data_IF_195927109385
#
_entry.id   IF_195927109385
#
_cell.length_a   1.000
_cell.length_b   1.000
_cell.length_c   1.000
_cell.angle_alpha   90.00
_cell.angle_beta   90.00
_cell.angle_gamma   90.00
#
_symmetry.space_group_name_H-M   'P 1'
#
loop_
_entity.id
_entity.type
_entity.pdbx_description
1 polymer ?
#
# COMPACT_ATOMS: atom_id res chain seq x y z
N UNK A 1 12.70 13.16 15.58
CA UNK A 1 10.60 13.60 15.14
C UNK A 1 10.99 12.44 14.29
N UNK A 2 11.31 11.61 13.50
CA UNK A 2 11.12 10.49 12.26
C UNK A 2 10.73 9.32 13.36
N UNK A 3 11.37 9.38 14.48
CA UNK A 3 11.19 7.74 15.30
C UNK A 3 9.75 8.27 15.75
N UNK A 4 9.54 8.93 16.49
CA UNK A 4 8.45 9.61 17.19
C UNK A 4 6.96 9.37 16.05
N UNK A 5 7.22 9.46 15.04
CA UNK A 5 6.20 9.39 13.75
C UNK A 5 6.07 7.94 13.22
N UNK A 6 6.87 7.05 13.43
CA UNK A 6 7.04 5.43 12.81
C UNK A 6 6.43 5.05 14.10
N UNK A 7 6.28 5.66 15.31
CA UNK A 7 6.06 4.34 16.80
C UNK A 7 4.85 5.61 16.88
N UNK A 8 4.50 6.11 16.35
CA UNK A 8 3.00 6.74 16.49
C UNK A 8 1.90 5.86 15.49
N UNK A 9 2.57 5.57 14.32
CA UNK A 9 2.06 5.04 13.55
C UNK A 9 1.60 3.60 13.84
N UNK A 10 2.82 3.33 14.11
CA UNK A 10 2.75 1.54 14.73
C UNK A 10 1.80 1.33 16.10
N UNK A 11 2.01 2.07 16.66
CA UNK A 11 0.77 2.56 17.79
C UNK A 11 -0.83 1.98 17.31
N UNK A 12 -0.93 3.34 15.99
CA UNK A 12 -2.33 3.57 15.86
C UNK A 12 -3.05 2.26 15.17
N UNK A 13 -1.51 1.40 14.13
CA UNK A 13 -2.20 0.35 13.59
C UNK A 13 -2.12 -0.83 14.16
N UNK A 14 -0.84 -0.99 15.83
CA UNK A 14 -1.87 -2.21 16.64
C UNK A 14 -2.85 -2.17 17.68
N UNK A 15 -3.71 -0.88 17.32
CA UNK A 15 -5.06 -1.00 17.73
C UNK A 15 -6.55 -1.58 16.77
N UNK A 16 -5.70 -2.45 15.84
CA UNK A 16 -6.02 -2.62 14.76
C UNK A 16 -7.23 -4.02 15.64
N UNK A 17 -8.54 -4.31 15.71
CA UNK A 17 -8.55 -5.64 16.25
C UNK A 17 -8.30 -6.77 15.46
N UNK A 18 -8.28 -6.32 14.03
CA UNK A 18 -8.28 -7.82 13.25
C UNK A 18 -6.81 -8.22 13.06
N UNK A 19 -6.14 -9.58 13.76
CA UNK A 19 -4.89 -10.35 13.66
C UNK A 19 -4.71 -11.10 11.70
N UNK A 20 -3.73 -11.22 11.86
CA UNK A 20 -3.37 -12.34 10.46
C UNK A 20 -1.84 -12.90 11.39
N UNK A 21 -1.90 -14.18 11.40
CA UNK A 21 -0.67 -14.99 11.10
C UNK A 21 0.45 -14.74 10.22
N UNK A 22 1.61 -14.53 10.55
CA UNK A 22 3.17 -14.85 9.84
C UNK A 22 4.67 -15.52 10.41
N UNK A 23 4.64 -16.27 9.89
CA UNK A 23 6.15 -16.94 10.55
C UNK A 23 5.66 -17.56 12.13
N UNK A 24 4.69 -17.63 12.14
CA UNK A 24 4.00 -18.51 13.65
C UNK A 24 3.44 -17.68 14.65
N UNK A 25 3.45 -16.32 14.37
CA UNK A 25 3.44 -14.88 15.28
C UNK A 25 2.06 -14.73 14.69
N UNK A 26 1.22 -13.69 15.77
CA UNK A 26 0.13 -13.26 15.56
C UNK A 26 0.46 -11.56 15.68
N UNK A 27 -0.08 -10.92 14.40
CA UNK A 27 -0.03 -9.24 14.29
C UNK A 27 -1.54 -8.99 14.32
N UNK A 28 -1.15 -7.62 14.30
CA UNK A 28 -2.37 -6.55 13.85
C UNK A 28 -2.28 -6.25 12.84
N UNK A 29 -3.28 -6.51 11.55
CA UNK A 29 -3.41 -6.68 10.15
C UNK A 29 -2.82 -5.40 9.75
N UNK A 30 -3.36 -4.41 10.38
CA UNK A 30 -2.80 -3.07 9.56
C UNK A 30 -1.10 -2.71 9.44
N UNK A 31 -0.79 -3.32 11.12
CA UNK A 31 0.35 -3.42 11.94
C UNK A 31 1.23 -3.61 10.86
N UNK A 32 1.56 -5.04 10.31
CA UNK A 32 2.26 -6.36 9.35
C UNK A 32 2.20 -5.80 7.91
N UNK A 33 1.09 -4.87 8.07
CA UNK A 33 0.83 -4.09 6.20
C UNK A 33 2.30 -2.92 6.17
N UNK A 34 2.08 -2.26 7.03
CA UNK A 34 2.96 -0.86 7.46
C UNK A 34 4.37 -1.69 7.69
N UNK A 35 4.65 -2.85 8.38
CA UNK A 35 5.81 -3.23 8.33
C UNK A 35 6.41 -3.63 6.60
N UNK A 36 5.56 -4.16 6.23
CA UNK A 36 5.71 -4.72 4.55
C UNK A 36 6.16 -3.37 3.57
N UNK A 37 5.38 -2.30 4.10
CA UNK A 37 5.58 -1.24 3.11
C UNK A 37 6.99 -1.00 3.19
N UNK A 38 7.53 -0.85 4.32
CA UNK A 38 8.63 -0.17 4.81
C UNK A 38 9.88 -1.50 4.46
N UNK A 39 9.73 -2.70 4.81
CA UNK A 39 10.43 -3.21 3.83
C UNK A 39 10.89 -3.10 2.47
N UNK A 40 9.95 -3.09 1.80
CA UNK A 40 9.49 -2.98 0.28
C UNK A 40 10.28 -1.93 -0.18
N UNK A 41 10.34 -0.77 0.61
CA UNK A 41 11.02 0.88 0.22
C UNK A 41 12.30 0.48 0.67
N UNK A 42 12.42 -0.25 1.44
CA UNK A 42 14.26 -0.03 1.63
C UNK A 42 14.63 -1.12 0.72
N UNK A 43 13.97 -2.40 0.06
CA UNK A 43 14.63 -2.91 -1.31
C UNK A 43 14.44 -2.11 -2.52
N UNK A 44 13.23 -1.62 -2.68
CA UNK A 44 12.92 -0.60 -4.14
C UNK A 44 13.47 0.74 -4.42
N UNK A 45 14.10 1.04 -3.30
CA UNK A 45 14.56 2.58 -2.69
C UNK A 45 15.55 2.97 -1.94
N UNK A 46 16.64 2.12 -1.58
CA UNK A 46 17.52 2.45 -0.62
C UNK A 46 17.48 3.86 0.09
N UNK A 47 17.53 4.66 -0.75
CA UNK A 47 18.01 5.93 -0.68
C UNK A 47 17.22 6.72 -0.44
N UNK A 48 15.98 6.28 -0.10
CA UNK A 48 14.43 7.59 0.05
C UNK A 48 14.70 8.03 1.68
N UNK A 49 14.45 8.97 1.36
CA UNK A 49 14.46 9.99 2.27
C UNK A 49 13.26 9.49 3.71
N UNK A 50 13.61 10.07 5.00
CA UNK A 50 13.25 9.73 6.07
C UNK A 50 11.54 10.32 5.49
N UNK A 51 10.70 11.23 4.83
CA UNK A 51 9.32 11.31 4.62
C UNK A 51 9.01 10.51 3.71
N UNK A 52 9.77 10.08 3.03
CA UNK A 52 8.95 8.80 2.19
C UNK A 52 9.38 7.50 3.08
N UNK A 53 9.95 7.38 3.55
CA UNK A 53 9.73 6.25 4.66
C UNK A 53 8.45 5.93 5.90
N UNK A 54 8.43 7.69 6.35
CA UNK A 54 6.92 7.72 7.13
C UNK A 54 5.51 8.00 6.08
N UNK A 55 5.75 8.07 5.09
CA UNK A 55 4.63 7.61 3.63
C UNK A 55 4.61 6.42 3.52
N UNK A 56 5.32 5.53 3.74
CA UNK A 56 5.41 4.43 3.29
C UNK A 56 4.61 3.62 4.78
N UNK A 57 5.01 3.73 5.41
CA UNK A 57 4.54 3.47 7.02
C UNK A 57 3.25 3.09 7.03
N UNK A 58 2.80 4.97 6.77
CA UNK A 58 1.67 5.26 7.18
C UNK A 58 0.37 5.08 5.77
N UNK A 59 1.17 4.03 4.69
CA UNK A 59 -0.23 4.34 3.46
C UNK A 59 -1.02 3.73 3.79
N UNK A 60 -1.30 2.97 4.52
CA UNK A 60 -2.99 2.52 4.93
C UNK A 60 -3.39 2.54 6.73
N UNK A 61 -2.79 3.69 7.36
CA UNK A 61 -2.89 3.85 8.73
C UNK A 61 -4.32 3.56 8.89
N UNK A 62 -4.52 3.04 10.08
CA UNK A 62 -6.35 2.66 11.15
C UNK A 62 -6.98 2.14 9.92
N UNK A 63 -7.04 1.98 8.73
CA UNK A 63 -7.61 1.86 7.40
C UNK A 63 -9.14 0.72 8.10
N UNK A 64 -9.14 0.05 8.94
CA UNK A 64 -10.09 -0.96 10.08
C UNK A 64 -11.06 -0.43 10.43
N UNK A 65 -10.65 1.05 10.36
CA UNK A 65 -11.84 2.52 11.37
C UNK A 65 -12.90 2.62 9.83
N UNK A 66 -12.69 2.67 8.75
CA UNK A 66 -13.17 2.54 7.40
C UNK A 66 -13.78 1.33 6.78
N UNK A 67 -14.35 0.93 7.49
CA UNK A 67 -14.77 -0.45 6.82
C UNK A 67 -15.58 -0.65 5.07
N UNK A 68 -14.76 -1.17 4.01
CA UNK A 68 -16.13 -0.89 2.96
C UNK A 68 -17.57 -1.23 2.60
N UNK A 69 -17.74 -1.57 4.30
CA UNK A 69 -19.45 -1.55 4.28
C UNK A 69 -20.23 -0.72 4.43
N UNK A 70 -19.44 0.01 5.00
CA UNK A 70 -20.08 1.82 5.21
C UNK A 70 -20.56 2.59 3.77
N UNK A 71 -20.19 2.14 2.42
CA UNK A 71 -20.40 2.90 1.66
C UNK A 71 -21.13 2.00 0.82
N UNK A 72 -22.15 2.65 -0.25
CA UNK A 72 -22.77 1.81 -1.26
C UNK A 72 -22.04 0.38 -1.95
N UNK A 73 -22.96 -0.80 -2.48
CA UNK A 73 -22.37 -1.24 -2.80
C UNK A 73 -22.27 -1.17 -4.48
N UNK A 74 -21.40 -1.96 -5.30
CA UNK A 74 -20.78 -1.46 -6.99
C UNK A 74 -19.62 -0.83 -7.08
N UNK A 75 -19.57 -0.61 -8.27
CA UNK A 75 -18.21 0.03 -8.32
C UNK A 75 -18.10 1.95 -8.10
N UNK A 76 -19.24 2.19 -8.07
CA UNK A 76 -19.38 3.76 -7.44
C UNK A 76 -18.76 4.18 -6.61
N UNK A 77 -19.71 3.10 -5.12
CA UNK A 77 -19.52 2.98 -3.69
C UNK A 77 -17.67 2.68 -3.25
N UNK A 78 -17.17 1.84 -4.10
CA UNK A 78 -15.65 1.40 -4.08
C UNK A 78 -15.04 2.48 -4.45
N UNK A 79 -15.04 3.24 -5.54
CA UNK A 79 -14.20 4.37 -5.90
C UNK A 79 -14.46 5.45 -4.69
N UNK A 80 -16.02 5.76 -4.02
CA UNK A 80 -16.07 6.79 -3.28
C UNK A 80 -14.99 6.19 -1.64
N UNK A 81 -15.29 4.96 -1.54
CA UNK A 81 -13.96 4.50 -0.61
C UNK A 81 -13.20 4.59 -0.70
N UNK A 82 -12.71 4.08 -1.34
CA UNK A 82 -11.32 4.44 -2.15
C UNK A 82 -10.62 5.65 -2.19
N UNK A 83 -11.22 6.34 -2.31
CA UNK A 83 -11.05 8.22 -2.29
C UNK A 83 -11.21 8.73 -0.92
N UNK A 84 -12.06 8.63 -0.02
CA UNK A 84 -12.00 8.69 1.26
C UNK A 84 -10.86 8.33 2.57
N UNK A 85 -10.67 6.80 1.73
CA UNK A 85 -9.45 6.52 2.32
C UNK A 85 -8.08 7.45 2.06
N UNK A 86 -7.62 7.66 0.91
CA UNK A 86 -6.62 8.06 0.58
C UNK A 86 -6.49 9.64 1.23
N UNK A 87 -7.49 10.25 1.35
CA UNK A 87 -7.39 11.88 2.43
C UNK A 87 -7.47 11.20 3.54
N UNK A 88 -8.49 10.86 4.56
CA UNK A 88 -7.88 10.02 5.82
C UNK A 88 -6.62 9.47 6.54
N UNK A 89 -5.93 8.59 5.22
CA UNK A 89 -4.75 8.31 5.84
C UNK A 89 -3.87 9.09 5.60
N UNK A 90 -3.97 10.23 4.88
CA UNK A 90 -2.93 11.17 4.73
C UNK A 90 -3.21 12.40 5.84
N UNK A 91 -4.81 12.39 6.01
CA UNK A 91 -4.66 13.47 7.08
C UNK A 91 -3.74 12.91 8.64
N UNK A 92 -4.24 11.57 8.59
CA UNK A 92 -3.69 10.56 10.08
C UNK A 92 -2.26 10.82 10.16
N UNK A 93 -1.49 10.11 8.99
CA UNK A 93 0.07 10.31 9.21
C UNK A 93 0.59 12.00 9.31
N UNK A 94 -0.10 12.94 8.93
CA UNK A 94 0.15 14.25 8.78
C UNK A 94 0.01 15.15 10.13
N UNK A 95 -1.37 14.51 10.98
CA UNK A 95 -1.57 15.23 12.25
C UNK A 95 -0.31 14.53 13.16
N UNK A 96 0.09 13.35 12.58
CA UNK A 96 1.03 12.72 13.50
C UNK A 96 2.72 13.48 13.23
N UNK A 97 2.82 14.06 12.51
CA UNK A 97 3.93 14.31 11.44
C UNK A 97 3.89 16.11 12.27
N UNK A 98 2.74 16.46 12.82
CA UNK A 98 2.38 17.86 13.44
C UNK A 98 2.64 18.07 14.25
N UNK A 99 2.37 17.13 15.54
CA UNK A 99 2.15 16.93 16.35
C UNK A 99 3.84 16.36 17.09
N UNK A 100 4.61 15.77 16.29
CA UNK A 100 6.13 15.31 15.91
C UNK A 100 6.82 16.49 15.81
N UNK A 101 6.12 17.44 15.57
CA UNK A 101 7.36 18.87 14.91
C UNK A 101 7.61 19.04 13.51
N UNK A 102 6.88 18.06 13.01
CA UNK A 102 7.56 18.68 11.16
C UNK A 102 7.23 19.74 10.69
N UNK A 103 7.69 20.59 9.81
CA UNK A 103 7.21 21.69 8.91
C UNK A 103 5.70 21.39 8.05
N UNK A 104 5.13 22.37 7.99
CA UNK A 104 4.04 22.32 7.07
C UNK A 104 4.41 21.98 5.71
N UNK A 105 5.52 22.37 4.97
CA UNK A 105 5.74 21.66 4.22
C UNK A 105 6.35 20.02 4.11
N UNK A 106 6.80 19.93 4.65
CA UNK A 106 7.17 18.65 5.38
C UNK A 106 5.67 17.47 5.07
N UNK A 107 4.91 17.96 6.02
CA UNK A 107 3.42 17.42 6.20
C UNK A 107 2.65 17.33 4.76
N UNK A 108 2.90 18.49 3.79
CA UNK A 108 2.50 18.61 2.16
C UNK A 108 2.73 17.56 1.40
N UNK A 109 4.29 17.52 1.75
CA UNK A 109 4.72 16.50 0.79
C UNK A 109 4.53 15.35 1.00
N UNK A 110 3.91 14.93 2.13
CA UNK A 110 3.50 13.23 2.50
C UNK A 110 2.18 12.89 2.34
N UNK A 111 1.64 14.29 2.83
CA UNK A 111 0.23 14.30 2.35
C UNK A 111 -0.32 14.04 0.95
N UNK A 112 0.23 14.73 -0.02
CA UNK A 112 0.42 14.25 -1.57
C UNK A 112 0.61 13.03 -1.79
N UNK A 113 1.61 12.54 -1.37
CA UNK A 113 2.37 10.74 -1.60
C UNK A 113 1.07 10.10 -1.06
N UNK A 114 0.51 10.03 0.14
CA UNK A 114 -0.18 9.12 0.63
C UNK A 114 -1.94 9.13 -0.15
N UNK A 115 -2.02 10.74 -0.52
CA UNK A 115 -3.42 10.38 -1.18
C UNK A 115 -3.28 10.70 -2.20
N UNK A 116 -2.37 9.69 -2.57
CA UNK A 116 -2.02 10.08 -4.06
C UNK A 116 -2.41 10.76 -5.18
N UNK A 117 -2.01 12.19 -5.17
CA UNK A 117 -2.04 13.25 -5.42
C UNK A 117 -1.61 13.46 -6.78
N UNK A 118 -2.34 14.06 -8.36
CA UNK A 118 -1.26 14.24 -9.52
C UNK A 118 -0.54 12.97 -9.30
N UNK A 119 -0.59 11.55 -8.92
CA UNK A 119 0.43 10.45 -9.62
C UNK A 119 1.37 10.20 -10.47
N UNK A 120 1.02 10.84 -11.70
CA UNK A 120 1.70 11.34 -12.87
C UNK A 120 2.70 11.87 -13.32
N UNK A 121 2.59 13.24 -12.19
CA UNK A 121 3.54 14.13 -12.10
C UNK A 121 4.17 14.58 -11.34
N UNK A 122 4.01 13.53 -9.89
CA UNK A 122 4.34 13.49 -8.32
C UNK A 122 5.08 12.70 -8.10
N UNK A 123 6.50 12.49 -8.45
CA UNK A 123 7.40 11.36 -7.87
C UNK A 123 7.25 10.64 -6.76
N UNK A 124 6.62 11.24 -5.68
CA UNK A 124 6.72 10.36 -3.92
C UNK A 124 5.27 9.36 -4.44
N UNK A 125 4.19 10.60 -4.86
CA UNK A 125 2.65 9.92 -5.00
C UNK A 125 2.97 8.41 -6.09
N UNK A 126 3.78 8.31 -7.15
CA UNK A 126 4.29 7.56 -7.62
C UNK A 126 5.03 6.39 -7.38
N UNK A 127 5.70 6.92 -6.16
CA UNK A 127 6.88 5.83 -5.33
C UNK A 127 5.85 4.98 -4.38
N UNK A 128 5.24 5.84 -3.71
CA UNK A 128 4.35 4.83 -2.79
C UNK A 128 3.33 4.30 -3.88
N UNK A 129 2.98 4.83 -4.85
CA UNK A 129 1.65 3.41 -5.79
C UNK A 129 2.54 2.22 -6.18
N UNK A 130 4.08 2.51 -6.54
CA UNK A 130 5.04 1.56 -6.54
C UNK A 130 5.24 0.12 -5.54
N UNK A 131 5.38 1.13 -4.29
CA UNK A 131 5.72 -0.05 -3.25
C UNK A 131 4.08 -0.95 -2.85
N UNK A 132 3.31 0.28 -2.88
CA UNK A 132 1.58 -0.10 -2.40
C UNK A 132 1.49 -1.21 -3.59
N UNK A 133 1.83 -1.15 -4.92
CA UNK A 133 1.67 -2.69 -6.08
C UNK A 133 2.52 -3.73 -6.02
N UNK A 134 4.08 -3.03 -5.73
CA UNK A 134 5.10 -4.71 -4.84
C UNK A 134 4.24 -5.09 -4.19
N UNK A 135 3.90 -4.84 -3.12
CA UNK A 135 3.74 -5.20 -1.17
C UNK A 135 2.48 -6.40 -1.50
N UNK A 136 1.45 -5.37 -2.56
CA UNK A 136 0.23 -6.47 -3.35
C UNK A 136 0.27 -7.88 -4.00
N UNK A 137 1.45 -7.68 -4.97
CA UNK A 137 1.87 -9.04 -5.47
C UNK A 137 2.56 -9.86 -4.42
N UNK A 138 3.38 -9.15 -3.64
CA UNK A 138 4.26 -10.42 -3.32
C UNK A 138 3.62 -10.79 -1.85
N UNK A 139 2.80 -10.03 -1.18
CA UNK A 139 2.20 -10.56 -0.07
C UNK A 139 0.64 -11.37 0.18
N UNK A 140 0.07 -10.24 -0.90
CA UNK A 140 -1.76 -10.41 -1.20
C UNK A 140 -2.41 -10.94 -2.00
N UNK A 141 -1.63 -10.88 -3.21
CA UNK A 141 -2.48 -11.24 -4.39
C UNK A 141 -3.41 -12.81 -4.32
N UNK A 142 -2.18 -13.19 -3.66
CA UNK A 142 -2.59 -14.73 -3.84
C UNK A 142 -4.44 -15.26 -2.46
N UNK A 143 -4.04 -14.47 -1.38
CA UNK A 143 -5.18 -14.44 -0.76
C UNK A 143 -6.42 -13.57 -1.23
N UNK A 144 -6.15 -12.65 -2.14
CA UNK A 144 -7.13 -11.90 -2.57
C UNK A 144 -7.55 -12.61 -3.51
N UNK A 145 -6.85 -13.91 -4.14
CA UNK A 145 -7.28 -14.54 -5.38
C UNK A 145 -8.05 -15.62 -4.51
N UNK A 146 -7.89 -16.66 -4.13
CA UNK A 146 -8.46 -17.72 -2.93
C UNK A 146 -9.70 -17.07 -2.50
N UNK A 147 -10.16 -15.53 -1.83
CA UNK A 147 -10.96 -14.96 -1.41
C UNK A 147 -12.31 -14.28 -2.36
N UNK A 148 -11.98 -14.72 -4.00
CA UNK A 148 -12.80 -14.49 -4.83
C UNK A 148 -12.55 -15.67 -6.05
N UNK A 149 -13.33 -17.24 -5.84
CA UNK A 149 -12.99 -17.82 -6.62
C UNK A 149 -14.19 -17.92 -7.68
N UNK A 150 -14.96 -16.90 -7.73
CA UNK A 150 -16.23 -16.76 -8.51
C UNK A 150 -15.29 -16.26 -9.70
N UNK A 151 -14.28 -15.58 -9.75
CA UNK A 151 -13.42 -14.84 -10.76
C UNK A 151 -12.72 -15.63 -11.60
N UNK A 152 -12.91 -15.34 -12.99
CA UNK A 152 -12.66 -15.69 -14.12
C UNK A 152 -11.35 -15.41 -14.51
N UNK A 153 -10.64 -16.39 -15.43
CA UNK A 153 -9.01 -16.09 -15.72
C UNK A 153 -9.28 -14.62 -16.63
N UNK A 154 -10.42 -14.27 -17.31
CA UNK A 154 -10.47 -12.81 -18.00
C UNK A 154 -10.35 -12.19 -16.90
N UNK A 155 -11.63 -11.85 -15.97
CA UNK A 155 -11.35 -11.12 -14.88
C UNK A 155 -10.05 -10.99 -14.01
N UNK A 156 -9.02 -11.44 -13.71
CA UNK A 156 -7.67 -12.29 -13.13
C UNK A 156 -6.76 -11.17 -14.12
N UNK A 157 -7.08 -11.66 -15.07
CA UNK A 157 -5.58 -11.12 -16.27
C UNK A 157 -6.21 -9.71 -16.33
N UNK A 158 -7.20 -9.24 -16.04
CA UNK A 158 -7.64 -7.65 -16.12
C UNK A 158 -7.43 -6.76 -15.15
N UNK A 159 -7.55 -7.75 -13.52
CA UNK A 159 -6.83 -7.23 -12.28
C UNK A 159 -5.03 -6.60 -12.44
N UNK A 160 -4.28 -8.11 -12.72
CA UNK A 160 -2.74 -8.12 -12.94
C UNK A 160 -2.66 -6.85 -13.61
N UNK A 161 -3.38 -6.55 -14.63
CA UNK A 161 -2.99 -5.63 -16.10
C UNK A 161 -2.96 -4.04 -15.10
N UNK A 162 -4.15 -4.38 -14.53
CA UNK A 162 -4.49 -2.86 -14.08
C UNK A 162 -3.49 -2.50 -13.04
N UNK A 163 -3.11 -3.52 -12.24
CA UNK A 163 -1.93 -3.47 -11.45
C UNK A 163 -1.01 -2.99 -11.70
N UNK A 164 -0.12 -3.56 -12.92
CA UNK A 164 1.26 -3.18 -13.61
C UNK A 164 0.84 -1.81 -13.77
N UNK A 165 -0.42 -1.43 -14.93
CA UNK A 165 -0.91 -0.26 -15.27
C UNK A 165 -0.10 0.54 -14.46
N UNK A 166 -0.32 0.44 -13.27
CA UNK A 166 -0.23 1.77 -12.41
C UNK A 166 1.47 1.93 -11.66
N UNK A 167 2.34 0.81 -12.02
CA UNK A 167 3.53 0.62 -11.70
C UNK A 167 4.19 1.79 -12.56
N UNK A 168 5.32 2.56 -12.03
CA UNK A 168 6.61 2.95 -12.88
C UNK A 168 7.36 1.73 -13.92
N UNK A 169 7.90 2.40 -14.66
CA UNK A 169 8.77 1.69 -15.70
C UNK A 169 10.05 0.54 -14.47
N UNK A 170 10.61 1.60 -13.61
CA UNK A 170 11.73 1.13 -12.46
C UNK A 170 10.39 -0.14 -11.81
N UNK A 171 9.60 0.13 -11.41
CA UNK A 171 8.99 -1.21 -10.61
C UNK A 171 8.21 -2.52 -11.43
N UNK A 172 8.16 -2.27 -12.50
CA UNK A 172 8.36 -3.36 -13.56
C UNK A 172 9.64 -4.06 -14.12
N UNK A 173 10.59 -3.95 -14.11
CA UNK A 173 12.11 -4.34 -14.16
C UNK A 173 12.05 -4.34 -12.95
N UNK A 174 12.13 -3.93 -11.95
CA UNK A 174 11.86 -4.78 -10.12
C UNK A 174 11.32 -6.28 -10.44
N UNK A 175 10.13 -6.16 -10.72
CA UNK A 175 9.43 -7.56 -10.62
C UNK A 175 10.19 -8.52 -11.83
N UNK A 176 10.54 -7.89 -12.86
CA UNK A 176 10.91 -8.56 -13.81
C UNK A 176 12.35 -9.17 -13.55
N UNK A 177 13.35 -8.37 -12.51
CA UNK A 177 14.31 -8.75 -12.12
C UNK A 177 14.16 -9.93 -11.38
N UNK A 178 13.15 -10.26 -10.40
CA UNK A 178 13.23 -11.35 -9.31
C UNK A 178 13.12 -10.77 -7.97
N UNK A 179 12.95 -9.26 -8.19
CA UNK A 179 13.43 -8.61 -6.46
C UNK A 179 12.19 -8.77 -5.40
N UNK A 180 10.93 -9.50 -6.34
CA UNK A 180 9.95 -9.61 -5.04
C UNK A 180 9.99 -11.40 -5.44
N UNK A 181 9.17 -12.21 -4.39
CA UNK A 181 8.67 -13.34 -4.20
C UNK A 181 7.01 -13.36 -4.92
N UNK A 182 7.20 -13.88 -6.39
CA UNK A 182 5.86 -13.98 -7.33
C UNK A 182 4.95 -14.90 -6.15
N UNK A 183 3.64 -15.36 -6.16
CA UNK A 183 3.07 -16.11 -5.25
C UNK A 183 2.98 -17.24 -6.30
N UNK A 184 3.66 -18.88 -6.43
CA UNK A 184 3.57 -19.74 -6.75
C UNK A 184 2.62 -19.93 -7.92
N UNK A 185 1.22 -19.86 -6.84
CA UNK A 185 -0.17 -20.44 -8.20
C UNK A 185 -0.16 -19.75 -9.28
N UNK A 186 -0.07 -18.64 -9.00
CA UNK A 186 -0.40 -17.53 -9.70
C UNK A 186 0.82 -17.15 -10.68
N UNK A 187 1.97 -17.56 -10.95
CA UNK A 187 3.20 -16.99 -11.47
C UNK A 187 2.59 -17.36 -13.20
N UNK A 188 2.04 -18.46 -13.36
CA UNK A 188 1.57 -18.79 -15.15
C UNK A 188 0.80 -17.70 -15.38
N UNK A 189 0.30 -17.47 -14.78
CA UNK A 189 -1.28 -15.97 -14.82
C UNK A 189 -0.45 -14.69 -14.79
N UNK A 190 0.35 -14.33 -14.37
CA UNK A 190 1.13 -12.89 -13.80
C UNK A 190 1.70 -13.13 -15.27
N UNK A 191 2.65 -13.74 -15.86
CA UNK A 191 3.62 -14.09 -17.03
C UNK A 191 2.49 -13.75 -18.33
N UNK A 192 1.28 -14.16 -18.54
CA UNK A 192 0.27 -14.29 -19.11
C UNK A 192 -0.27 -13.29 -19.67
N UNK A 193 -0.69 -12.25 -17.90
CA UNK A 193 -0.70 -10.94 -18.45
C UNK A 193 0.18 -9.74 -18.95
N UNK A 194 1.42 -9.97 -18.76
CA UNK A 194 2.11 -9.28 -19.23
C UNK A 194 3.29 -9.26 -20.58
N UNK A 195 2.61 -10.46 -21.20
CA UNK A 195 2.62 -10.55 -22.32
C UNK A 195 1.48 -10.20 -23.57
#
# INVERSE_FOLDING_TARGET
MYQAVIKAIDNANNADPNSVKFEGQSYAKEFLYAMRMTDMLTRFKPDADELMHIAARGQHIERWRSPRSDFPLGKQGYYQWRGALYDFHAERVTALMKTAGYSIADCERVYAAVAKKNIKHNPDSQLIEDIASLVFIEHYMLDFAMSKPDYDEAKWLGIIRKTWQKMSSEAHEFVLAGQIALPEPLKPLILKALN
#
